data_IF_895512995896
#
_entry.id   IF_895512995896
#
_cell.length_a   1.000
_cell.length_b   1.000
_cell.length_c   1.000
_cell.angle_alpha   90.00
_cell.angle_beta   90.00
_cell.angle_gamma   90.00
#
_symmetry.space_group_name_H-M   'P 1'
#
loop_
_entity.id
_entity.type
_entity.pdbx_description
1 polymer ?
#
# COMPACT_ATOMS: atom_id res chain seq x y z
N UNK A 1 19.59 7.44 -10.33
CA UNK A 1 19.60 8.06 -9.12
C UNK A 1 19.91 9.39 -9.16
N UNK A 2 19.59 10.80 -8.57
CA UNK A 2 20.03 11.74 -8.42
C UNK A 2 20.52 12.44 -6.68
N UNK A 3 21.97 12.47 -7.36
CA UNK A 3 22.78 13.41 -5.53
C UNK A 3 21.90 14.73 -5.27
N UNK A 4 21.75 14.71 -4.36
CA UNK A 4 21.62 16.18 -3.74
C UNK A 4 22.46 17.07 -3.36
N UNK A 5 22.79 18.49 -2.95
CA UNK A 5 23.74 19.01 -2.31
C UNK A 5 24.10 19.39 -0.76
N UNK A 6 22.98 18.76 -0.15
CA UNK A 6 23.05 18.36 1.29
C UNK A 6 23.27 16.65 1.45
N UNK A 7 23.89 16.01 0.16
CA UNK A 7 24.33 14.77 0.30
C UNK A 7 23.36 13.75 0.29
N UNK A 8 22.12 13.80 0.59
CA UNK A 8 21.16 13.58 0.40
C UNK A 8 20.80 12.78 -1.27
N UNK A 9 20.17 11.83 -1.28
CA UNK A 9 20.01 10.69 -2.69
C UNK A 9 18.56 10.74 -3.05
N UNK A 10 18.23 10.89 -4.12
CA UNK A 10 16.50 10.69 -4.39
C UNK A 10 16.50 9.64 -5.70
N UNK A 11 15.55 9.28 -6.23
CA UNK A 11 15.34 7.97 -7.02
C UNK A 11 14.08 7.28 -6.57
N UNK A 12 13.83 6.43 -7.56
CA UNK A 12 12.92 5.36 -8.59
C UNK A 12 12.87 4.12 -7.40
N UNK A 13 11.80 3.70 -6.51
CA UNK A 13 11.97 2.15 -6.35
C UNK A 13 10.22 1.48 -6.69
N UNK A 14 10.45 0.30 -7.10
CA UNK A 14 9.15 -0.63 -7.86
C UNK A 14 8.94 -1.30 -6.79
N UNK A 15 7.73 -1.23 -6.16
CA UNK A 15 6.81 -1.90 -4.80
C UNK A 15 5.41 -2.62 -5.17
N UNK A 16 6.18 -4.01 -5.33
CA UNK A 16 5.13 -5.09 -5.86
C UNK A 16 4.60 -5.19 -4.56
N UNK A 17 3.34 -5.71 -4.77
CA UNK A 17 1.87 -6.18 -3.73
C UNK A 17 1.77 -7.20 -3.39
N UNK A 18 2.50 -8.01 -2.86
CA UNK A 18 2.22 -9.18 -2.90
C UNK A 18 1.48 -9.95 -1.84
N UNK A 19 -0.27 -9.43 -1.46
CA UNK A 19 -0.72 -9.82 -0.18
C UNK A 19 -1.16 -11.17 -0.38
N UNK A 20 -1.28 -11.68 1.15
CA UNK A 20 -2.15 -12.97 0.30
C UNK A 20 -3.61 -12.79 1.46
N UNK A 21 -4.29 -12.36 2.45
CA UNK A 21 -5.13 -11.98 2.48
C UNK A 21 -6.02 -10.47 1.74
N UNK A 22 -7.40 -11.15 1.91
CA UNK A 22 -8.00 -10.09 1.62
C UNK A 22 -7.73 -8.47 2.05
N UNK A 23 -7.82 -7.49 1.74
CA UNK A 23 -7.98 -6.32 2.46
C UNK A 23 -8.67 -5.56 2.45
N UNK A 24 -8.94 -4.27 2.87
CA UNK A 24 -10.05 -3.75 3.51
C UNK A 24 -10.11 -1.91 2.97
N UNK A 25 -11.05 -2.00 1.72
CA UNK A 25 -11.09 -0.62 1.48
C UNK A 25 -12.68 -0.02 1.87
N UNK A 26 -13.29 1.21 1.80
CA UNK A 26 -14.02 1.94 2.41
C UNK A 26 -15.11 1.61 1.00
N UNK A 27 -15.88 1.87 1.89
CA UNK A 27 -17.10 1.46 0.85
C UNK A 27 -17.30 2.16 -0.19
N UNK A 28 -17.89 1.88 -1.49
CA UNK A 28 -17.42 3.04 -2.44
C UNK A 28 -18.85 4.00 -2.30
N UNK A 29 -18.32 5.33 -2.31
CA UNK A 29 -19.04 6.40 -1.58
C UNK A 29 -20.26 6.11 -2.65
N UNK A 30 -21.30 5.72 -2.17
CA UNK A 30 -23.18 5.80 -2.88
C UNK A 30 -23.34 7.26 -2.74
N UNK A 31 -23.27 8.39 -3.63
CA UNK A 31 -23.85 9.42 -3.88
C UNK A 31 -25.57 9.35 -3.09
N UNK A 32 -25.44 9.59 -1.73
CA UNK A 32 -26.41 9.91 -0.90
C UNK A 32 -27.48 10.95 -1.62
N UNK A 33 -28.71 10.56 -1.62
CA UNK A 33 -29.82 11.08 -1.76
C UNK A 33 -30.04 11.09 -0.06
N UNK A 34 -30.42 12.95 -0.28
CA UNK A 34 -30.40 13.45 1.64
C UNK A 34 -31.38 12.60 1.93
N UNK A 35 -31.38 11.64 3.09
CA UNK A 35 -32.38 11.84 4.24
C UNK A 35 -31.77 11.57 5.07
N UNK A 36 -31.76 12.57 6.30
CA UNK A 36 -32.37 12.07 8.09
C UNK A 36 -31.19 11.94 8.88
N UNK A 37 -30.91 12.89 9.73
CA UNK A 37 -31.01 13.32 11.31
C UNK A 37 -31.37 12.16 11.91
N UNK A 38 -30.51 11.40 12.95
CA UNK A 38 -30.62 10.25 13.53
C UNK A 38 -29.65 9.77 14.18
N UNK A 39 -28.86 10.18 15.12
CA UNK A 39 -28.23 9.09 16.78
C UNK A 39 -28.23 7.68 16.19
N UNK A 40 -26.80 7.34 16.23
CA UNK A 40 -26.38 5.88 17.10
C UNK A 40 -25.01 6.10 17.19
N UNK A 41 -24.45 5.62 18.08
CA UNK A 41 -23.12 5.06 18.12
C UNK A 41 -22.53 3.52 17.66
N UNK A 42 -21.23 3.61 17.05
CA UNK A 42 -20.80 2.17 17.06
C UNK A 42 -21.07 1.55 16.03
N UNK A 43 -21.62 1.83 14.91
CA UNK A 43 -21.67 1.90 13.29
C UNK A 43 -19.91 1.07 12.97
N UNK A 44 -19.97 0.01 12.86
CA UNK A 44 -19.16 -1.02 12.03
C UNK A 44 -18.48 -0.57 10.44
N UNK A 45 -18.77 0.36 10.34
CA UNK A 45 -17.97 0.72 9.13
C UNK A 45 -18.11 -0.49 7.69
N UNK A 46 -19.27 -0.42 6.96
CA UNK A 46 -19.54 -1.92 6.12
C UNK A 46 -17.81 -1.76 5.61
N UNK A 47 -16.95 -2.89 6.47
CA UNK A 47 -15.59 -2.58 5.43
C UNK A 47 -16.08 -3.99 4.52
N UNK A 48 -15.66 -3.60 3.22
CA UNK A 48 -16.19 -4.91 2.34
C UNK A 48 -14.42 -5.09 2.38
N UNK A 49 -14.27 -6.35 2.31
CA UNK A 49 -13.02 -7.27 2.19
C UNK A 49 -12.81 -7.28 0.82
N UNK A 50 -12.17 -6.51 0.17
CA UNK A 50 -11.54 -6.54 -1.42
C UNK A 50 -10.37 -6.91 -1.58
N UNK A 51 -9.60 -8.22 -2.33
CA UNK A 51 -8.74 -8.18 -3.05
C UNK A 51 -8.06 -7.21 -3.98
N UNK A 52 -6.86 -6.68 -3.72
CA UNK A 52 -6.48 -5.67 -4.34
C UNK A 52 -6.54 -6.79 -5.72
N UNK A 53 -6.24 -5.77 -7.16
CA UNK A 53 -5.82 -7.35 -8.44
C UNK A 53 -4.32 -7.81 -7.93
N UNK A 54 -4.15 -8.94 -8.72
CA UNK A 54 -2.96 -9.85 -8.47
C UNK A 54 -2.10 -8.61 -9.20
N UNK A 55 -0.66 -8.63 -8.75
CA UNK A 55 0.73 -8.42 -9.31
C UNK A 55 0.37 -6.42 -9.21
N UNK A 56 -0.44 -5.82 -8.43
CA UNK A 56 -0.38 -4.34 -8.58
C UNK A 56 1.03 -4.39 -7.78
N UNK A 57 1.46 -3.27 -8.82
CA UNK A 57 2.94 -2.52 -8.42
C UNK A 57 2.59 -1.07 -8.41
N UNK A 58 3.95 -0.03 -7.68
CA UNK A 58 3.23 1.04 -7.60
C UNK A 58 5.05 1.58 -7.82
N UNK A 59 5.73 2.41 -8.75
CA UNK A 59 6.57 3.23 -8.82
C UNK A 59 6.54 4.37 -8.01
N UNK A 60 7.42 4.12 -6.81
CA UNK A 60 7.83 5.57 -5.94
C UNK A 60 8.78 6.29 -6.03
N UNK A 61 8.64 7.83 -6.39
CA UNK A 61 9.74 8.71 -6.23
C UNK A 61 10.52 8.74 -4.57
N UNK A 62 11.86 8.48 -4.05
CA UNK A 62 12.12 8.26 -2.77
C UNK A 62 13.11 9.14 -2.30
N UNK A 63 13.43 9.44 -1.28
CA UNK A 63 14.75 10.00 -0.85
C UNK A 63 15.49 8.81 0.19
N UNK A 64 17.07 8.99 -0.16
CA UNK A 64 17.69 8.29 0.90
C UNK A 64 17.10 8.28 2.57
N UNK A 65 16.35 9.04 2.89
CA UNK A 65 15.71 9.52 4.28
C UNK A 65 14.86 8.88 4.61
N UNK A 66 13.71 8.51 3.13
CA UNK A 66 12.55 7.51 3.21
C UNK A 66 12.50 6.87 4.32
N UNK A 67 11.71 6.42 5.61
CA UNK A 67 11.76 4.59 5.90
C UNK A 67 10.24 4.31 5.27
N UNK A 68 11.20 2.74 5.91
CA UNK A 68 9.92 1.42 5.33
C UNK A 68 8.50 1.96 5.58
N UNK A 69 8.19 2.78 7.03
CA UNK A 69 7.01 2.86 7.54
C UNK A 69 5.85 3.54 6.65
N UNK A 70 7.01 5.22 6.02
CA UNK A 70 7.04 6.03 5.07
C UNK A 70 5.89 5.42 4.00
N UNK A 71 6.57 4.73 3.43
CA UNK A 71 6.42 3.68 1.94
C UNK A 71 5.13 3.17 2.22
N UNK A 72 4.90 2.73 3.22
CA UNK A 72 3.84 1.76 3.96
C UNK A 72 2.47 2.23 3.76
N UNK A 73 2.63 3.24 4.69
CA UNK A 73 1.61 3.97 4.95
C UNK A 73 1.15 5.08 3.76
N UNK A 74 2.19 5.26 2.86
CA UNK A 74 1.83 6.00 1.44
C UNK A 74 1.22 5.20 0.42
N UNK A 75 1.75 4.29 0.64
CA UNK A 75 0.81 2.91 -0.62
C UNK A 75 -0.31 3.28 0.24
N UNK A 76 -0.52 2.24 1.04
CA UNK A 76 -2.22 2.13 2.04
C UNK A 76 -2.70 3.23 1.83
N UNK A 77 -2.33 4.25 1.42
CA UNK A 77 -3.56 5.64 1.27
C UNK A 77 -3.55 5.81 0.06
N UNK A 78 -2.77 5.38 -0.73
CA UNK A 78 -3.02 5.50 -2.62
C UNK A 78 -4.08 3.96 -3.17
N UNK A 79 -3.64 3.13 -2.54
CA UNK A 79 -4.62 1.95 -2.43
C UNK A 79 -5.80 2.20 -2.08
N UNK A 80 -6.11 3.16 -1.12
CA UNK A 80 -7.39 3.51 -0.55
C UNK A 80 -7.55 1.92 0.53
N UNK A 81 -6.47 1.31 0.89
CA UNK A 81 -6.18 0.24 2.06
C UNK A 81 -6.13 1.03 3.60
N UNK A 82 -7.66 0.74 4.39
CA UNK A 82 -7.54 1.28 5.32
C UNK A 82 -6.98 0.64 6.72
N UNK A 83 -6.32 -0.98 6.22
CA UNK A 83 -5.85 -1.93 7.63
C UNK A 83 -4.41 -0.86 7.97
N UNK A 84 -4.70 -1.68 9.54
CA UNK A 84 -3.22 -1.09 10.33
C UNK A 84 -2.72 -1.29 9.85
N UNK A 85 -1.10 -0.39 9.23
CA UNK A 85 0.17 -0.23 8.40
C UNK A 85 1.38 -1.46 9.71
N UNK A 86 0.84 -1.50 10.59
CA UNK A 86 1.78 -2.96 11.53
C UNK A 86 1.39 -4.14 11.09
N UNK A 87 0.38 -4.38 10.35
CA UNK A 87 -0.17 -5.90 9.96
C UNK A 87 0.71 -6.23 8.27
N UNK A 88 1.61 -4.43 7.83
CA UNK A 88 1.78 -5.10 6.69
C UNK A 88 4.13 -4.91 6.96
N UNK A 89 5.05 -5.63 6.16
CA UNK A 89 6.26 -5.32 5.72
C UNK A 89 6.44 -5.13 4.72
N UNK A 90 7.54 -4.45 4.13
CA UNK A 90 8.33 -4.20 3.31
C UNK A 90 9.61 -5.21 2.77
N UNK A 91 9.54 -5.67 2.00
CA UNK A 91 11.03 -6.85 1.43
C UNK A 91 11.75 -6.78 0.39
N UNK A 92 12.77 -7.02 0.82
CA UNK A 92 13.01 -6.54 -0.37
C UNK A 92 13.79 -8.40 -1.30
N UNK A 93 13.22 -7.87 -2.58
CA UNK A 93 13.47 -9.55 -3.20
C UNK A 93 14.58 -9.28 -4.58
N UNK A 94 16.13 -9.73 -3.97
CA UNK A 94 16.84 -10.00 -4.57
C UNK A 94 16.36 -11.62 -5.65
N UNK A 95 16.45 -11.19 -6.83
CA UNK A 95 17.00 -12.82 -7.52
C UNK A 95 18.17 -13.10 -7.33
N UNK A 96 18.39 -14.81 -7.09
CA UNK A 96 19.83 -14.89 -6.98
C UNK A 96 19.65 -15.65 -8.41
N UNK A 97 20.60 -15.44 -8.96
CA UNK A 97 20.55 -15.78 -10.34
C UNK A 97 21.08 -17.50 -10.10
N UNK A 98 20.67 -18.38 -9.12
CA UNK A 98 20.73 -19.49 -9.10
C UNK A 98 20.12 -20.64 -8.96
N UNK A 99 19.20 -20.63 -9.76
CA UNK A 99 18.16 -21.89 -10.26
C UNK A 99 18.43 -22.46 -12.01
N UNK A 100 19.51 -22.66 -11.45
CA UNK A 100 20.20 -23.80 -12.78
C UNK A 100 18.99 -25.09 -12.59
N UNK A 101 18.08 -25.19 -13.75
CA UNK A 101 17.30 -26.13 -13.87
C UNK A 101 18.17 -27.69 -13.69
N UNK A 102 18.02 -28.58 -12.66
CA UNK A 102 18.03 -29.47 -12.61
C UNK A 102 17.47 -30.50 -13.29
N UNK A 103 17.90 -31.03 -14.56
CA UNK A 103 17.22 -32.10 -15.43
C UNK A 103 16.37 -33.10 -14.68
#
# INVERSE_FOLDING_TARGET
MVLNRDGSYTGFIRVLFKLTRPVSLPPPRKASSPQEEGQQEGGLKHRTSFYLPKDTAKHLHISSRTRAREVIEALLNKFTVVDNPAKFALFERSERENQSECP
#
